data_IF_129040548747
#
_entry.id   IF_129040548747
#
_cell.length_a   1.000
_cell.length_b   1.000
_cell.length_c   1.000
_cell.angle_alpha   90.00
_cell.angle_beta   90.00
_cell.angle_gamma   90.00
#
_symmetry.space_group_name_H-M   'P 1'
#
loop_
_entity.id
_entity.type
_entity.pdbx_description
1 polymer ?
#
# COMPACT_ATOMS: atom_id res chain seq x y z
N UNK A 1 38.54 -2.91 36.48
CA UNK A 1 37.57 -1.51 35.95
C UNK A 1 36.10 -1.70 36.46
N UNK A 2 36.38 -0.18 37.37
CA UNK A 2 34.73 -0.08 37.98
C UNK A 2 33.99 -0.03 36.83
N UNK A 3 32.49 0.26 37.33
CA UNK A 3 31.47 0.14 36.60
C UNK A 3 31.71 1.31 35.64
N UNK A 4 31.85 2.62 36.07
CA UNK A 4 32.02 4.15 34.86
C UNK A 4 33.31 3.77 34.11
N UNK A 5 34.48 3.14 34.42
CA UNK A 5 35.21 2.87 33.68
C UNK A 5 35.01 1.58 32.64
N UNK A 6 34.33 1.05 33.16
CA UNK A 6 33.51 0.11 31.63
C UNK A 6 32.35 0.81 31.37
N UNK A 7 31.32 1.55 31.39
CA UNK A 7 30.65 2.48 30.96
C UNK A 7 31.45 3.28 29.70
N UNK A 8 32.19 4.23 30.55
CA UNK A 8 33.17 4.75 29.28
C UNK A 8 33.79 4.31 28.33
N UNK A 9 34.35 2.76 28.48
CA UNK A 9 35.12 1.91 27.94
C UNK A 9 34.22 1.58 26.77
N UNK A 10 33.18 0.61 26.67
CA UNK A 10 32.06 0.83 25.91
C UNK A 10 31.76 2.08 25.30
N UNK A 11 31.58 3.05 25.78
CA UNK A 11 30.60 4.20 25.46
C UNK A 11 32.05 4.85 23.91
N UNK A 12 33.15 4.77 24.19
CA UNK A 12 34.17 5.42 23.22
C UNK A 12 34.43 3.83 22.28
N UNK A 13 34.03 2.61 22.48
CA UNK A 13 34.30 1.83 21.62
C UNK A 13 32.91 1.63 20.83
N UNK A 14 32.00 1.85 21.19
CA UNK A 14 30.71 2.26 20.13
C UNK A 14 30.72 3.05 19.55
N UNK A 15 30.97 4.40 20.28
CA UNK A 15 30.45 5.88 19.71
C UNK A 15 31.22 6.40 19.33
N UNK A 16 32.38 5.73 19.56
CA UNK A 16 34.06 6.96 19.29
C UNK A 16 34.49 7.71 20.46
N UNK A 17 35.56 7.98 20.39
CA UNK A 17 36.14 9.55 21.02
C UNK A 17 35.63 10.94 21.38
N UNK A 18 35.21 11.33 22.13
CA UNK A 18 34.65 12.66 22.64
C UNK A 18 35.50 13.38 21.92
N UNK A 19 34.76 15.06 21.55
CA UNK A 19 35.44 16.25 21.33
C UNK A 19 35.54 17.05 22.25
N UNK A 20 36.85 17.69 22.62
CA UNK A 20 37.11 18.58 23.78
C UNK A 20 36.06 20.31 23.26
N UNK A 21 35.74 20.01 22.25
CA UNK A 21 34.60 21.52 21.65
C UNK A 21 33.47 21.14 21.64
N UNK A 22 33.35 19.97 21.45
CA UNK A 22 31.68 19.02 21.07
C UNK A 22 31.54 17.97 22.12
N UNK A 23 31.22 18.13 23.59
CA UNK A 23 31.23 16.88 23.90
C UNK A 23 30.23 15.76 23.70
N UNK A 24 29.06 16.28 23.28
CA UNK A 24 27.69 15.44 22.89
C UNK A 24 27.91 14.79 21.23
N UNK A 25 28.41 13.47 21.40
CA UNK A 25 28.61 12.93 19.89
C UNK A 25 27.14 12.78 19.17
N UNK A 26 26.92 13.65 17.70
CA UNK A 26 26.14 13.97 17.17
C UNK A 26 26.07 12.53 15.99
N UNK A 27 24.73 12.48 16.16
CA UNK A 27 24.35 11.26 15.03
C UNK A 27 23.09 11.78 14.12
N UNK A 28 23.13 11.77 12.29
CA UNK A 28 22.63 12.06 11.70
C UNK A 28 22.03 11.05 10.80
N UNK A 29 20.45 10.83 10.34
CA UNK A 29 19.87 9.79 10.02
C UNK A 29 20.11 10.40 8.32
N UNK A 30 21.00 10.03 7.74
CA UNK A 30 21.18 10.06 6.02
C UNK A 30 19.44 10.01 5.17
N UNK A 31 19.10 10.66 4.74
CA UNK A 31 18.04 10.74 3.60
C UNK A 31 18.27 9.97 1.98
N UNK A 32 18.08 9.96 1.42
CA UNK A 32 17.93 9.65 -0.07
C UNK A 32 18.95 10.62 -0.65
N UNK A 33 18.58 12.01 -0.38
CA UNK A 33 19.22 13.20 -1.05
C UNK A 33 20.79 12.93 -0.84
N UNK A 34 21.79 11.66 0.50
CA UNK A 34 23.24 11.88 0.83
C UNK A 34 23.43 10.47 -0.28
N UNK A 35 22.67 9.77 -0.76
CA UNK A 35 23.54 8.56 -1.62
C UNK A 35 23.46 9.38 -3.15
N UNK A 36 22.95 10.06 -3.68
CA UNK A 36 23.03 11.07 -4.78
C UNK A 36 23.98 11.86 -4.44
N UNK A 37 24.44 12.57 -3.72
CA UNK A 37 24.86 13.84 -3.31
C UNK A 37 26.04 14.01 -2.04
N UNK A 38 27.52 13.56 -2.51
CA UNK A 38 28.62 13.62 -1.95
C UNK A 38 28.39 14.86 -1.29
N UNK A 39 28.25 15.95 -1.53
CA UNK A 39 28.76 17.41 -0.53
C UNK A 39 27.57 17.45 0.20
N UNK A 40 26.19 17.01 0.58
CA UNK A 40 25.60 16.85 1.45
C UNK A 40 26.10 15.91 2.69
N UNK A 41 26.66 15.02 2.24
CA UNK A 41 27.68 14.36 3.69
C UNK A 41 28.80 15.40 4.07
N UNK A 42 29.52 15.32 2.77
CA UNK A 42 30.93 16.76 3.55
C UNK A 42 30.49 17.50 4.36
N UNK A 43 28.97 18.23 3.95
CA UNK A 43 28.76 19.42 4.53
C UNK A 43 28.32 18.30 6.02
N UNK A 44 27.68 17.83 6.27
CA UNK A 44 27.30 17.14 7.30
C UNK A 44 28.82 16.56 8.59
N UNK A 45 29.73 16.23 7.66
CA UNK A 45 30.94 15.41 8.27
C UNK A 45 31.51 17.22 9.17
N UNK A 46 31.87 17.59 8.11
CA UNK A 46 32.53 19.57 8.23
C UNK A 46 31.37 19.98 9.38
N UNK A 47 29.82 19.63 9.57
CA UNK A 47 29.46 20.68 10.49
C UNK A 47 29.36 19.89 12.07
N UNK A 48 29.96 18.46 12.25
CA UNK A 48 30.11 17.75 13.21
C UNK A 48 29.86 16.51 13.47
N UNK A 49 29.12 16.15 12.01
CA UNK A 49 28.22 14.58 12.47
C UNK A 49 29.35 13.54 12.42
N UNK A 50 29.15 12.58 13.80
CA UNK A 50 30.05 11.74 14.34
C UNK A 50 29.63 10.81 14.02
N UNK A 51 28.37 10.18 13.80
CA UNK A 51 27.62 9.19 13.53
C UNK A 51 26.98 9.25 12.37
N UNK A 52 27.46 8.43 10.99
CA UNK A 52 25.74 8.81 10.23
C UNK A 52 25.07 7.29 10.54
N UNK A 53 23.92 7.73 10.60
CA UNK A 53 22.68 6.75 10.82
C UNK A 53 21.74 6.83 9.39
N UNK A 54 22.30 4.91 8.99
CA UNK A 54 21.59 4.67 7.58
C UNK A 54 20.51 3.81 7.84
N UNK A 55 18.79 4.23 7.51
CA UNK A 55 18.26 3.27 8.26
C UNK A 55 17.32 2.07 6.51
N UNK A 56 17.42 1.33 6.66
CA UNK A 56 17.64 0.04 5.34
C UNK A 56 15.93 -0.03 5.78
N UNK A 57 15.12 0.37 6.36
CA UNK A 57 13.43 0.56 6.48
C UNK A 57 13.05 1.62 5.08
N UNK A 58 14.28 2.45 4.88
CA UNK A 58 14.08 3.69 4.09
C UNK A 58 14.84 3.15 2.65
N UNK A 59 14.54 3.65 1.32
CA UNK A 59 15.85 3.51 0.68
C UNK A 59 16.24 2.55 -0.09
N UNK A 60 16.94 2.26 -0.86
CA UNK A 60 17.68 0.50 -1.97
C UNK A 60 18.80 0.37 -1.25
N UNK A 61 19.10 -1.00 -1.65
CA UNK A 61 20.08 -1.33 -0.74
C UNK A 61 21.54 -0.57 -2.09
N UNK A 62 21.14 0.14 -3.12
CA UNK A 62 22.13 1.21 -3.88
C UNK A 62 22.44 2.33 -2.93
N UNK A 63 21.59 2.40 -3.11
CA UNK A 63 21.24 3.83 -2.04
C UNK A 63 22.32 3.79 -0.79
N UNK A 64 22.23 3.10 -0.11
CA UNK A 64 22.46 2.70 1.06
C UNK A 64 24.40 2.48 1.25
N UNK A 65 24.41 1.67 0.00
CA UNK A 65 26.73 1.24 -0.22
C UNK A 65 27.19 2.84 -0.65
N UNK A 66 26.25 3.64 -1.21
CA UNK A 66 26.19 5.38 -2.04
C UNK A 66 26.67 5.52 -0.86
N UNK A 67 25.78 5.81 0.24
CA UNK A 67 25.85 7.19 1.49
C UNK A 67 26.92 6.31 2.50
N UNK A 68 27.13 4.85 2.47
CA UNK A 68 28.43 4.35 3.28
C UNK A 68 29.49 5.36 2.39
N UNK A 69 30.07 4.88 1.45
CA UNK A 69 31.06 5.49 0.58
C UNK A 69 31.17 7.11 0.30
N UNK A 70 30.46 7.78 0.51
CA UNK A 70 30.22 9.18 0.80
C UNK A 70 30.61 9.22 2.59
N UNK A 71 30.15 8.83 3.30
CA UNK A 71 30.61 8.67 4.56
C UNK A 71 32.13 8.38 4.81
N UNK A 72 32.55 7.31 4.28
CA UNK A 72 34.41 7.34 4.05
C UNK A 72 35.03 7.96 3.79
N UNK A 73 34.75 8.59 2.35
CA UNK A 73 35.28 9.44 1.60
C UNK A 73 35.24 10.98 2.16
N UNK A 74 34.08 11.38 2.98
CA UNK A 74 34.06 12.72 3.88
C UNK A 74 35.31 12.64 5.28
N UNK A 75 34.95 11.18 5.72
CA UNK A 75 35.61 11.22 6.74
C UNK A 75 37.39 10.87 6.20
N UNK A 76 37.63 10.79 5.61
CA UNK A 76 39.04 10.74 5.33
C UNK A 76 39.35 11.70 4.82
N UNK A 77 38.61 12.47 3.96
CA UNK A 77 38.62 13.97 3.46
C UNK A 77 38.60 15.21 4.67
N UNK A 78 38.24 14.96 5.80
CA UNK A 78 38.27 15.72 7.32
C UNK A 78 39.16 15.08 8.17
N UNK A 79 39.53 14.07 7.99
CA UNK A 79 40.54 13.59 8.77
C UNK A 79 40.60 12.95 10.09
N UNK A 80 39.33 12.57 10.24
CA UNK A 80 37.95 12.79 11.32
C UNK A 80 37.46 10.78 11.16
N UNK A 81 37.25 10.28 12.81
CA UNK A 81 36.15 9.01 11.89
C UNK A 81 34.96 9.29 11.97
N UNK A 82 34.17 8.93 11.41
CA UNK A 82 32.73 8.65 11.33
C UNK A 82 32.33 7.40 11.21
N UNK A 83 31.51 7.23 12.14
CA UNK A 83 30.82 5.56 12.74
C UNK A 83 29.76 5.82 11.33
N UNK A 84 29.19 4.49 10.47
CA UNK A 84 28.36 3.92 10.10
C UNK A 84 27.21 3.10 11.17
N UNK A 85 26.36 3.72 11.84
CA UNK A 85 25.17 3.00 12.44
C UNK A 85 24.24 2.65 11.51
N UNK A 86 24.39 1.29 11.03
CA UNK A 86 23.00 0.59 10.15
C UNK A 86 22.03 0.04 10.79
N UNK A 87 20.54 0.35 10.44
CA UNK A 87 19.10 0.22 11.59
C UNK A 87 18.67 -0.77 10.43
N UNK A 88 18.52 -1.67 10.96
CA UNK A 88 17.43 -3.40 10.05
C UNK A 88 16.13 -2.38 10.54
N UNK A 89 15.08 -2.95 9.08
CA UNK A 89 13.93 -2.62 9.85
C UNK A 89 13.01 -3.79 10.78
N UNK A 90 13.73 -4.85 10.99
CA UNK A 90 12.69 -5.32 11.86
C UNK A 90 11.28 -6.14 11.65
N UNK A 91 10.95 -7.32 12.16
CA UNK A 91 10.01 -7.71 12.12
C UNK A 91 8.57 -6.99 11.89
N UNK A 92 8.62 -5.80 11.15
CA UNK A 92 7.18 -4.83 11.00
C UNK A 92 6.04 -5.42 10.83
N UNK A 93 5.28 -5.46 11.70
CA UNK A 93 4.36 -6.03 11.64
C UNK A 93 3.09 -4.98 10.69
N UNK A 94 2.42 -5.31 9.34
CA UNK A 94 1.67 -4.18 8.77
C UNK A 94 -0.05 -4.78 8.44
N UNK A 95 -0.59 -3.93 7.87
CA UNK A 95 -1.66 -4.47 6.75
C UNK A 95 -1.49 -5.16 5.42
N UNK A 96 -1.95 -5.59 4.72
CA UNK A 96 -1.47 -6.47 3.94
C UNK A 96 -2.27 -5.80 3.08
N UNK A 97 -2.97 -6.46 1.66
CA UNK A 97 -3.92 -6.21 1.26
C UNK A 97 -5.40 -6.26 1.56
N UNK A 98 -6.33 -4.69 1.10
CA UNK A 98 -7.52 -4.95 1.64
C UNK A 98 -8.09 -5.95 0.49
N UNK A 99 -9.09 -6.75 1.33
CA UNK A 99 -9.85 -7.22 0.32
C UNK A 99 -10.39 -7.13 -0.49
N UNK A 100 -10.42 -7.45 -2.08
CA UNK A 100 -10.80 -6.99 -3.51
C UNK A 100 -12.47 -6.64 -3.08
N UNK A 101 -13.07 -5.63 -2.86
CA UNK A 101 -14.33 -5.53 -4.06
C UNK A 101 -14.15 -6.15 -4.92
N UNK A 102 -15.58 -6.01 -5.39
CA UNK A 102 -15.24 -6.14 -7.12
C UNK A 102 -15.34 -4.90 -7.53
N UNK A 103 -14.25 -5.14 -8.53
CA UNK A 103 -13.41 -3.70 -9.19
C UNK A 103 -14.74 -3.30 -10.10
N UNK A 104 -14.84 -1.90 -9.35
CA UNK A 104 -15.96 -0.58 -9.94
C UNK A 104 -14.87 0.34 -10.85
N UNK A 105 -15.33 0.24 -12.00
CA UNK A 105 -14.66 1.25 -13.13
C UNK A 105 -15.99 2.28 -12.96
N UNK A 106 -15.78 3.44 -12.67
CA UNK A 106 -16.69 4.65 -13.23
C UNK A 106 -16.55 5.18 -14.20
N UNK A 107 -17.27 5.70 -14.94
CA UNK A 107 -17.28 6.61 -16.52
C UNK A 107 -18.33 7.57 -15.67
N UNK A 108 -17.30 8.89 -15.76
CA UNK A 108 -17.82 10.20 -15.12
C UNK A 108 -17.84 11.48 -16.65
N UNK A 109 -19.01 11.44 -16.88
CA UNK A 109 -18.97 12.61 -18.32
C UNK A 109 -18.92 14.20 -17.41
N UNK A 110 -17.87 14.96 -18.07
CA UNK A 110 -18.36 16.31 -17.60
C UNK A 110 -19.06 16.93 -17.44
N UNK A 111 -19.70 17.35 -16.49
CA UNK A 111 -21.12 18.49 -16.68
C UNK A 111 -20.63 19.99 -16.72
N UNK A 112 -21.12 21.05 -16.34
CA UNK A 112 -21.82 21.78 -16.24
C UNK A 112 -22.19 22.41 -14.97
N UNK A 113 -22.60 23.52 -14.15
CA UNK A 113 -22.82 23.66 -13.14
C UNK A 113 -24.72 23.44 -13.23
N UNK A 114 -25.03 22.81 -14.13
CA UNK A 114 -26.28 23.21 -14.63
C UNK A 114 -26.69 21.67 -14.78
N UNK A 115 -25.39 20.76 -14.89
CA UNK A 115 -25.68 19.75 -14.68
C UNK A 115 -25.64 18.84 -16.25
N UNK A 116 -25.14 19.75 -17.28
CA UNK A 116 -25.34 19.49 -18.88
C UNK A 116 -24.21 19.36 -18.98
N UNK A 117 -24.16 17.97 -19.77
CA UNK A 117 -23.08 17.17 -20.38
C UNK A 117 -21.94 17.87 -20.97
N UNK A 118 -21.11 18.60 -21.40
CA UNK A 118 -20.17 18.74 -21.76
C UNK A 118 -19.35 18.38 -22.18
N UNK A 119 -18.97 17.07 -21.65
CA UNK A 119 -17.79 16.14 -22.22
C UNK A 119 -18.18 14.89 -22.08
N UNK A 120 -18.31 14.07 -23.16
CA UNK A 120 -18.68 12.25 -22.46
C UNK A 120 -17.57 11.83 -21.86
N UNK A 121 -18.27 10.63 -21.13
CA UNK A 121 -17.24 9.84 -20.61
C UNK A 121 -16.40 8.89 -21.66
N UNK A 122 -15.28 8.87 -22.00
CA UNK A 122 -14.86 8.15 -23.46
C UNK A 122 -14.19 6.80 -22.24
N UNK A 123 -14.40 5.73 -23.18
CA UNK A 123 -14.23 3.99 -22.60
C UNK A 123 -13.34 3.26 -23.73
N UNK A 124 -11.81 2.83 -23.74
CA UNK A 124 -11.36 2.28 -24.75
C UNK A 124 -11.54 0.53 -24.37
N UNK A 125 -12.57 -0.21 -25.72
CA UNK A 125 -12.63 -1.35 -25.39
C UNK A 125 -11.50 -2.28 -26.39
N UNK A 126 -10.77 -2.90 -25.16
CA UNK A 126 -9.62 -3.22 -25.89
C UNK A 126 -9.67 -5.26 -26.02
N UNK A 127 -8.96 -6.28 -26.76
CA UNK A 127 -8.77 -7.29 -27.02
C UNK A 127 -8.57 -7.23 -25.36
N UNK A 128 -8.93 -8.72 -24.75
CA UNK A 128 -8.56 -9.53 -23.67
C UNK A 128 -7.33 -9.82 -22.72
N UNK A 129 -6.77 -9.99 -24.08
CA UNK A 129 -5.04 -10.37 -23.71
C UNK A 129 -4.00 -9.40 -24.29
N UNK A 130 -4.53 -8.30 -24.47
CA UNK A 130 -4.27 -6.68 -24.49
C UNK A 130 -3.89 -6.12 -23.25
N UNK A 131 -2.53 -5.21 -22.99
CA UNK A 131 -3.07 -4.22 -22.03
C UNK A 131 -2.66 -2.96 -22.78
N UNK A 132 -2.71 -2.62 -23.47
CA UNK A 132 -2.50 -1.28 -24.15
C UNK A 132 -3.50 -0.52 -23.75
N UNK A 133 -2.26 0.47 -23.98
CA UNK A 133 -2.99 2.24 -23.17
C UNK A 133 -2.81 3.22 -24.05
N UNK A 134 -4.18 4.10 -24.67
CA UNK A 134 -4.10 4.95 -25.52
C UNK A 134 -4.01 6.48 -24.48
N UNK A 135 -2.88 6.96 -25.00
CA UNK A 135 -2.74 8.42 -24.19
C UNK A 135 -3.97 9.16 -24.69
N UNK A 136 -4.55 9.75 -23.42
CA UNK A 136 -6.01 10.68 -23.65
C UNK A 136 -7.35 10.19 -23.32
N UNK A 137 -7.54 8.32 -22.95
CA UNK A 137 -8.48 7.74 -22.88
C UNK A 137 -8.38 7.02 -21.75
N UNK A 138 -8.82 7.93 -20.49
CA UNK A 138 -8.37 6.90 -19.09
C UNK A 138 -10.05 6.33 -18.53
N UNK A 139 -10.17 5.46 -19.00
CA UNK A 139 -10.33 4.16 -18.40
C UNK A 139 -10.37 3.27 -20.06
N UNK A 140 -9.97 1.93 -19.90
CA UNK A 140 -9.79 0.76 -20.52
C UNK A 140 -10.69 -0.10 -19.99
N UNK A 141 -11.22 -1.12 -20.65
CA UNK A 141 -11.72 -2.65 -20.48
C UNK A 141 -11.38 -3.58 -21.45
N UNK A 142 -10.80 -4.67 -21.10
CA UNK A 142 -11.10 -5.79 -21.37
C UNK A 142 -12.25 -6.55 -22.46
N UNK A 143 -12.54 -7.21 -24.08
CA UNK A 143 -13.32 -7.48 -24.33
C UNK A 143 -13.21 -8.91 -24.85
N UNK A 144 -14.09 -9.75 -25.44
CA UNK A 144 -13.91 -11.18 -26.26
C UNK A 144 -13.58 -10.44 -27.45
N UNK A 145 -12.49 -11.02 -28.22
CA UNK A 145 -11.87 -10.53 -29.40
C UNK A 145 -12.80 -10.30 -30.27
N UNK A 146 -13.50 -11.79 -31.17
CA UNK A 146 -14.60 -12.39 -31.52
C UNK A 146 -15.33 -10.89 -31.92
N UNK A 147 -15.91 -10.72 -30.56
CA UNK A 147 -17.19 -9.80 -30.40
C UNK A 147 -16.56 -8.70 -30.66
N UNK A 148 -15.07 -7.93 -30.51
CA UNK A 148 -14.90 -6.75 -30.52
C UNK A 148 -14.75 -6.44 -31.98
N UNK A 149 -14.55 -7.03 -32.67
CA UNK A 149 -13.91 -7.38 -34.42
C UNK A 149 -15.51 -6.93 -35.28
N UNK A 150 -16.98 -7.14 -34.11
CA UNK A 150 -18.20 -6.76 -34.78
C UNK A 150 -18.34 -5.00 -34.71
N UNK A 151 -17.84 -4.46 -33.80
CA UNK A 151 -17.96 -3.18 -33.80
C UNK A 151 -17.40 -2.49 -34.59
N UNK A 152 -18.41 -1.25 -34.84
CA UNK A 152 -18.55 -0.36 -36.14
C UNK A 152 -18.52 0.78 -36.03
N UNK A 153 -18.38 2.03 -36.28
CA UNK A 153 -18.38 3.52 -35.61
C UNK A 153 -19.71 3.71 -36.01
N UNK A 154 -20.24 4.23 -34.90
CA UNK A 154 -21.94 4.71 -34.81
C UNK A 154 -23.03 3.43 -34.30
N UNK A 155 -21.97 2.61 -33.65
CA UNK A 155 -22.97 1.52 -33.01
C UNK A 155 -23.05 1.79 -31.45
N UNK A 156 -24.29 1.46 -31.08
CA UNK A 156 -24.56 1.47 -30.14
C UNK A 156 -24.68 0.34 -29.19
N UNK A 157 -23.58 0.21 -28.06
CA UNK A 157 -23.80 -0.74 -27.32
C UNK A 157 -24.70 -0.78 -25.94
N UNK A 158 -25.52 -1.62 -25.55
CA UNK A 158 -26.45 -1.68 -24.34
C UNK A 158 -25.88 -2.41 -23.35
N UNK A 159 -25.77 -1.82 -21.68
CA UNK A 159 -25.77 -2.50 -20.48
C UNK A 159 -26.28 -2.08 -20.19
N UNK A 160 -26.26 -2.95 -18.67
CA UNK A 160 -26.97 -2.30 -16.94
C UNK A 160 -25.82 -2.24 -15.90
N UNK A 161 -25.65 -1.08 -15.92
CA UNK A 161 -24.59 -0.82 -14.62
C UNK A 161 -24.68 -1.42 -13.37
N UNK A 162 -23.55 -1.56 -12.39
CA UNK A 162 -23.49 -1.61 -10.97
C UNK A 162 -24.70 -1.53 -10.45
N UNK A 163 -25.45 -0.29 -10.56
CA UNK A 163 -26.87 0.20 -10.09
C UNK A 163 -28.26 -0.02 -10.58
N UNK A 164 -27.96 -1.63 -11.18
CA UNK A 164 -29.22 -1.40 -11.96
C UNK A 164 -29.57 -0.39 -13.00
N UNK A 165 -29.43 0.14 -13.63
CA UNK A 165 -29.35 1.42 -14.51
C UNK A 165 -29.01 1.03 -16.05
N UNK A 166 -29.90 0.98 -16.43
CA UNK A 166 -29.58 1.04 -18.40
C UNK A 166 -28.80 1.79 -18.73
N UNK A 167 -28.41 1.58 -19.46
CA UNK A 167 -26.95 2.72 -19.87
C UNK A 167 -26.46 2.25 -21.87
N UNK A 168 -25.73 2.85 -22.25
CA UNK A 168 -25.74 2.61 -23.64
C UNK A 168 -24.21 3.62 -23.62
N UNK A 169 -23.21 2.67 -24.26
CA UNK A 169 -21.92 3.13 -25.46
C UNK A 169 -22.21 3.81 -26.57
N UNK A 170 -21.62 4.33 -27.19
CA UNK A 170 -21.47 4.92 -28.45
C UNK A 170 -20.31 4.53 -29.11
N UNK A 171 -19.72 3.80 -30.16
CA UNK A 171 -18.92 3.70 -30.57
C UNK A 171 -18.21 4.76 -31.28
N UNK A 172 -17.24 5.59 -30.86
CA UNK A 172 -16.86 6.46 -32.18
C UNK A 172 -15.79 6.17 -32.89
N UNK A 173 -14.99 5.53 -33.00
CA UNK A 173 -14.38 4.53 -33.65
C UNK A 173 -13.66 3.51 -33.02
N UNK A 174 -13.29 2.70 -34.10
CA UNK A 174 -12.71 1.25 -33.74
C UNK A 174 -10.74 1.13 -34.79
N UNK A 175 -10.30 0.72 -34.18
CA UNK A 175 -8.51 0.71 -34.83
C UNK A 175 -8.07 -0.60 -34.67
N UNK A 176 -6.60 -0.78 -34.84
CA UNK A 176 -6.08 -2.43 -34.28
C UNK A 176 -5.91 -2.39 -32.95
N UNK A 177 -5.89 -1.30 -32.02
CA UNK A 177 -5.75 -0.95 -30.94
C UNK A 177 -7.00 -1.55 -29.75
N UNK A 178 -7.80 -1.40 -30.78
CA UNK A 178 -9.21 -1.24 -29.75
C UNK A 178 -10.54 -0.30 -30.47
N UNK A 179 -11.56 -0.44 -29.97
CA UNK A 179 -12.42 0.83 -30.57
C UNK A 179 -12.46 1.76 -29.15
N UNK A 180 -13.07 3.27 -29.29
CA UNK A 180 -13.11 3.94 -28.24
C UNK A 180 -14.64 4.56 -28.81
N UNK A 181 -15.46 4.26 -27.33
CA UNK A 181 -16.44 4.77 -27.10
C UNK A 181 -16.58 5.74 -25.87
N UNK A 182 -17.88 6.14 -26.38
CA UNK A 182 -18.39 7.36 -26.02
C UNK A 182 -19.83 7.06 -24.53
N UNK A 183 -19.74 7.49 -23.50
CA UNK A 183 -21.38 7.38 -22.64
C UNK A 183 -21.37 8.93 -21.98
N UNK A 184 -22.45 8.87 -22.57
CA UNK A 184 -23.44 10.46 -21.90
C UNK A 184 -23.62 10.26 -20.46
N UNK A 185 -23.98 9.45 -19.77
CA UNK A 185 -24.59 9.39 -18.33
C UNK A 185 -23.39 8.74 -17.50
N UNK A 186 -23.34 9.11 -15.97
CA UNK A 186 -22.65 8.11 -14.93
C UNK A 186 -22.50 6.48 -14.97
N UNK A 187 -21.88 5.87 -15.41
CA UNK A 187 -22.03 4.15 -15.84
C UNK A 187 -21.14 3.71 -14.43
N UNK A 188 -21.46 2.97 -14.21
CA UNK A 188 -20.40 1.53 -12.87
C UNK A 188 -20.56 1.03 -13.51
N UNK A 189 -19.36 0.70 -14.21
CA UNK A 189 -18.67 -1.38 -15.12
C UNK A 189 -18.20 -1.63 -14.05
N UNK A 190 -18.41 -3.18 -13.78
CA UNK A 190 -17.62 -4.03 -13.16
C UNK A 190 -17.50 -5.58 -14.29
N UNK A 191 -16.75 -6.58 -13.45
CA UNK A 191 -16.50 -7.79 -14.11
C UNK A 191 -17.96 -8.50 -14.56
N UNK A 192 -18.83 -8.20 -13.92
CA UNK A 192 -20.61 -9.11 -14.12
C UNK A 192 -21.19 -8.15 -15.32
N UNK A 193 -20.46 -6.87 -15.44
CA UNK A 193 -20.95 -6.26 -16.40
C UNK A 193 -21.02 -6.54 -18.59
N UNK A 194 -22.22 -7.20 -18.50
CA UNK A 194 -22.43 -7.66 -19.73
C UNK A 194 -22.95 -6.75 -21.02
N UNK A 195 -21.80 -6.26 -21.62
CA UNK A 195 -22.14 -5.44 -22.95
C UNK A 195 -22.79 -6.09 -24.26
N UNK A 196 -24.02 -5.46 -24.29
CA UNK A 196 -24.82 -5.84 -25.31
C UNK A 196 -24.73 -5.16 -26.67
N UNK A 197 -24.64 -5.98 -27.92
CA UNK A 197 -25.08 -5.70 -29.40
C UNK A 197 -26.32 -5.89 -29.49
N UNK A 198 -27.24 -4.42 -29.96
CA UNK A 198 -28.31 -4.50 -30.33
C UNK A 198 -28.55 -4.76 -32.34
N UNK A 199 -28.82 -6.09 -32.24
CA UNK A 199 -29.21 -6.56 -33.62
C UNK A 199 -30.33 -5.58 -34.03
N UNK A 200 -30.42 -4.83 -35.28
CA UNK A 200 -31.55 -3.56 -35.68
C UNK A 200 -32.52 -5.19 -36.18
N UNK A 201 -33.59 -5.35 -35.71
CA UNK A 201 -34.99 -6.07 -36.25
C UNK A 201 -34.32 -7.37 -36.26
N UNK A 202 -34.95 -8.31 -35.24
CA UNK A 202 -34.86 -10.06 -34.91
C UNK A 202 -33.98 -11.00 -35.11
N UNK A 203 -32.84 -10.24 -34.83
CA UNK A 203 -31.00 -11.12 -35.29
C UNK A 203 -30.53 -11.14 -33.99
N UNK A 204 -29.82 -12.22 -33.42
CA UNK A 204 -29.16 -12.70 -32.23
C UNK A 204 -28.30 -11.43 -32.00
N UNK A 205 -28.44 -11.82 -30.67
CA UNK A 205 -28.30 -10.30 -29.44
C UNK A 205 -26.22 -11.11 -29.11
N UNK A 206 -25.46 -10.40 -29.44
CA UNK A 206 -23.97 -10.86 -29.05
C UNK A 206 -23.30 -10.10 -27.92
N UNK A 207 -23.23 -10.42 -27.04
CA UNK A 207 -22.80 -10.20 -25.61
C UNK A 207 -21.63 -10.91 -25.59
N UNK A 208 -21.01 -9.79 -24.51
CA UNK A 208 -19.27 -10.11 -24.25
C UNK A 208 -19.30 -9.22 -22.87
N UNK A 209 -18.40 -10.17 -21.64
CA UNK A 209 -18.23 -9.63 -20.30
C UNK A 209 -17.16 -8.49 -20.84
N UNK A 210 -17.86 -7.67 -19.61
CA UNK A 210 -15.94 -6.52 -19.45
C UNK A 210 -14.52 -7.54 -18.42
N UNK A 211 -13.61 -7.26 -18.87
CA UNK A 211 -12.61 -7.85 -18.30
C UNK A 211 -11.60 -6.65 -17.86
N UNK A 212 -10.50 -7.37 -16.83
CA UNK A 212 -9.19 -6.17 -16.64
C UNK A 212 -9.65 -4.99 -16.14
N UNK A 213 -10.29 -4.60 -15.50
CA UNK A 213 -11.33 -3.39 -14.79
C UNK A 213 -10.16 -3.66 -13.34
N UNK A 214 -9.53 -1.70 -13.89
CA UNK A 214 -8.00 -2.04 -12.97
C UNK A 214 -8.79 -1.15 -11.31
N UNK A 215 -8.67 -2.12 -9.76
CA UNK A 215 -8.99 -1.78 -8.45
C UNK A 215 -8.34 -0.84 -8.57
N UNK A 216 -8.94 0.01 -8.18
CA UNK A 216 -7.92 1.14 -7.16
C UNK A 216 -7.68 0.22 -6.33
N UNK A 217 -6.54 1.51 -5.62
CA UNK A 217 -5.90 1.03 -4.20
C UNK A 217 -7.21 0.97 -3.07
N UNK A 218 -7.66 -0.22 -2.58
CA UNK A 218 -8.81 0.03 -1.68
C UNK A 218 -8.39 0.45 -0.38
N UNK A 219 -9.36 1.30 0.32
CA UNK A 219 -9.10 1.85 1.44
C UNK A 219 -10.76 1.52 1.75
N UNK A 220 -10.01 0.80 3.32
CA UNK A 220 -10.97 1.07 3.98
C UNK A 220 -12.01 2.34 4.55
N UNK A 221 -12.93 2.43 4.44
CA UNK A 221 -13.34 3.64 5.94
C UNK A 221 -13.78 3.01 6.84
N UNK A 222 -13.30 3.46 8.52
CA UNK A 222 -13.47 2.91 9.33
C UNK A 222 -13.90 4.04 10.69
N UNK A 223 -15.22 3.61 11.16
CA UNK A 223 -15.46 4.50 12.02
C UNK A 223 -15.77 3.93 13.35
N UNK A 224 -15.82 4.96 14.92
CA UNK A 224 -16.07 3.87 15.82
C UNK A 224 -17.13 3.25 16.11
N UNK A 225 -17.26 2.25 16.37
CA UNK A 225 -18.27 1.03 16.83
C UNK A 225 -18.31 -0.02 15.26
N UNK A 226 -17.30 0.34 14.46
CA UNK A 226 -17.40 -0.59 13.11
C UNK A 226 -16.28 -1.94 13.42
N UNK A 227 -16.96 -3.08 12.92
CA UNK A 227 -16.08 -4.59 13.13
C UNK A 227 -15.16 -4.56 12.14
N UNK A 228 -14.10 -4.34 11.90
CA UNK A 228 -12.97 -4.71 11.27
C UNK A 228 -12.23 -6.53 11.27
N UNK A 229 -12.25 -7.06 10.45
CA UNK A 229 -11.98 -8.63 9.91
C UNK A 229 -10.05 -8.30 9.99
N UNK A 230 -9.24 -8.50 10.84
CA UNK A 230 -8.26 -8.85 10.39
C UNK A 230 -7.83 -10.34 9.76
N UNK A 231 -7.00 -10.68 8.52
CA UNK A 231 -6.95 -12.13 8.33
C UNK A 231 -5.76 -12.06 8.06
N UNK A 232 -5.27 -13.94 7.83
CA UNK A 232 -4.35 -14.29 7.41
C UNK A 232 -4.49 -14.02 5.68
N UNK A 233 -2.77 -13.93 4.95
CA UNK A 233 -2.80 -13.77 3.77
C UNK A 233 -3.82 -14.72 3.07
N UNK A 234 -4.75 -14.47 1.98
CA UNK A 234 -5.00 -15.17 1.04
C UNK A 234 -6.53 -15.81 1.43
N UNK A 235 -7.87 -15.39 2.22
CA UNK A 235 -8.66 -15.66 2.85
C UNK A 235 -9.45 -14.74 2.41
N UNK A 236 -10.38 -15.06 0.98
CA UNK A 236 -10.53 -14.52 0.47
C UNK A 236 -12.49 -14.15 1.19
N UNK A 237 -12.56 -14.67 1.69
CA UNK A 237 -13.98 -14.37 2.75
C UNK A 237 -14.19 -14.84 3.77
N UNK A 238 -14.64 -14.06 4.99
CA UNK A 238 -14.84 -14.44 6.34
C UNK A 238 -16.33 -14.97 6.34
N UNK A 239 -16.68 -15.58 6.98
CA UNK A 239 -18.01 -16.19 7.14
C UNK A 239 -18.71 -15.07 7.70
N UNK A 240 -19.91 -14.86 7.24
CA UNK A 240 -20.77 -13.72 7.80
C UNK A 240 -21.06 -14.18 9.07
N UNK A 241 -20.90 -13.21 10.35
CA UNK A 241 -21.19 -13.49 11.46
C UNK A 241 -22.81 -13.66 11.36
N UNK A 242 -23.69 -14.55 12.04
CA UNK A 242 -25.05 -14.46 12.29
C UNK A 242 -25.13 -14.15 12.41
N UNK A 243 -26.20 -12.97 12.44
CA UNK A 243 -26.65 -11.71 12.61
C UNK A 243 -27.66 -11.40 13.72
N UNK A 244 -27.45 -11.39 15.23
CA UNK A 244 -28.26 -11.48 16.41
C UNK A 244 -29.22 -10.24 16.02
N UNK A 245 -28.56 -9.03 15.23
CA UNK A 245 -30.10 -8.13 14.82
C UNK A 245 -30.27 -8.03 13.45
N UNK A 246 -31.51 -8.29 13.60
CA UNK A 246 -32.51 -8.41 11.49
C UNK A 246 -32.70 -6.85 11.21
N UNK A 247 -31.85 -5.83 11.56
CA UNK A 247 -32.33 -4.25 10.92
C UNK A 247 -30.71 -3.40 10.12
N UNK A 248 -29.35 -4.70 9.99
CA UNK A 248 -28.49 -4.19 9.55
C UNK A 248 -28.60 -4.61 8.07
N UNK A 249 -28.72 -3.58 6.97
CA UNK A 249 -28.73 -4.34 5.54
C UNK A 249 -26.61 -4.73 5.71
N UNK A 250 -26.35 -6.08 4.90
CA UNK A 250 -25.42 -6.56 4.62
C UNK A 250 -24.73 -5.84 3.59
N UNK A 251 -23.90 -4.84 4.77
CA UNK A 251 -22.42 -3.91 3.87
C UNK A 251 -21.56 -5.69 4.05
N UNK A 252 -20.61 -4.86 2.66
CA UNK A 252 -19.71 -5.66 2.59
C UNK A 252 -18.84 -6.04 4.19
N UNK A 253 -18.13 -7.26 4.46
CA UNK A 253 -17.39 -6.60 5.70
C UNK A 253 -15.89 -6.19 5.80
N UNK A 254 -15.96 -5.50 6.62
CA UNK A 254 -14.70 -4.62 6.39
C UNK A 254 -13.59 -5.27 6.82
N UNK A 255 -13.09 -5.92 5.89
CA UNK A 255 -11.52 -6.87 5.97
C UNK A 255 -10.35 -6.25 5.10
N UNK A 256 -9.32 -6.53 6.17
CA UNK A 256 -7.93 -6.57 5.56
C UNK A 256 -6.83 -7.58 5.95
N UNK A 257 -5.76 -8.28 5.44
CA UNK A 257 -4.97 -8.81 5.85
C UNK A 257 -3.97 -8.43 6.54
N UNK A 258 -2.84 -9.26 7.08
CA UNK A 258 -1.66 -9.53 7.80
C UNK A 258 -1.11 -9.93 7.27
N UNK A 259 0.61 -9.23 7.56
CA UNK A 259 1.90 -9.44 6.31
C UNK A 259 2.53 -10.26 7.40
N UNK A 260 1.82 -10.54 8.32
CA UNK A 260 2.46 -11.67 9.76
C UNK A 260 1.36 -12.47 10.24
N UNK A 261 0.45 -13.48 9.32
CA UNK A 261 -0.08 -13.96 9.74
C UNK A 261 -0.02 -14.87 11.26
N UNK A 262 1.44 -14.88 12.19
CA UNK A 262 1.75 -15.38 13.03
C UNK A 262 0.98 -14.98 14.31
N UNK A 263 0.52 -13.47 13.98
CA UNK A 263 0.33 -12.47 15.11
C UNK A 263 -0.83 -13.16 15.55
N UNK A 264 -2.05 -13.22 14.76
CA UNK A 264 -3.55 -13.87 14.48
C UNK A 264 -3.57 -14.95 16.02
N UNK A 265 -2.45 -16.12 15.59
CA UNK A 265 -2.30 -17.07 16.58
C UNK A 265 -1.54 -16.89 17.89
N UNK A 266 -1.08 -15.79 18.18
CA UNK A 266 -0.51 -15.30 18.89
C UNK A 266 -1.20 -14.22 20.41
N UNK A 267 -2.31 -13.60 19.57
CA UNK A 267 -3.52 -12.32 20.34
C UNK A 267 -4.52 -13.07 21.20
N UNK A 268 -4.33 -12.30 22.03
CA UNK A 268 -5.57 -12.91 23.18
C UNK A 268 -6.95 -11.22 22.18
N UNK A 269 -8.15 -12.62 22.78
CA UNK A 269 -9.80 -11.78 22.89
C UNK A 269 -9.51 -10.68 24.39
N UNK A 270 -10.27 -9.47 23.91
CA UNK A 270 -9.75 -8.36 24.82
C UNK A 270 -8.58 -7.48 24.69
N UNK A 271 -7.67 -7.34 24.06
CA UNK A 271 -6.53 -7.26 23.75
C UNK A 271 -6.57 -5.78 22.94
N UNK A 272 -6.10 -4.96 22.73
CA UNK A 272 -5.82 -3.64 22.35
C UNK A 272 -5.35 -3.74 21.02
N UNK A 273 -5.42 -3.47 19.90
CA UNK A 273 -4.41 -3.15 18.57
C UNK A 273 -4.98 -2.17 17.63
N UNK A 274 -3.83 -1.44 17.30
CA UNK A 274 -3.36 0.15 16.89
C UNK A 274 -3.31 -0.11 15.32
N UNK A 275 -3.53 0.36 14.78
CA UNK A 275 -2.68 0.43 13.23
C UNK A 275 -2.41 2.14 12.40
N UNK A 276 -2.00 2.14 11.57
CA UNK A 276 -2.00 3.54 10.83
C UNK A 276 -0.82 4.48 11.73
N UNK A 277 0.23 3.59 12.58
CA UNK A 277 0.73 4.75 13.39
C UNK A 277 -0.16 5.28 14.82
N UNK A 278 -0.86 4.58 14.87
CA UNK A 278 -1.86 4.69 16.11
C UNK A 278 -3.33 5.52 15.91
N UNK A 279 -3.29 6.20 14.79
CA UNK A 279 -4.40 6.82 14.48
C UNK A 279 -5.79 6.44 14.74
N UNK A 280 -5.79 4.51 14.39
CA UNK A 280 -6.79 4.40 14.21
C UNK A 280 -6.80 3.18 15.69
N UNK A 281 -7.57 3.10 16.47
CA UNK A 281 -7.82 1.83 17.92
C UNK A 281 -8.78 1.31 17.39
N UNK A 282 -8.53 -0.51 18.38
CA UNK A 282 -9.70 -1.23 18.11
C UNK A 282 -9.38 -2.35 19.75
N UNK A 283 -10.21 -3.00 19.44
CA UNK A 283 -10.14 -4.02 20.40
C UNK A 283 -10.68 -5.33 20.09
N UNK A 284 -9.79 -6.23 19.96
CA UNK A 284 -10.15 -7.61 19.87
C UNK A 284 -11.44 -8.81 20.74
N UNK A 285 -12.53 -8.67 19.69
CA UNK A 285 -13.78 -8.82 20.82
C UNK A 285 -13.86 -10.75 20.03
N UNK A 286 -13.05 -11.28 19.24
CA UNK A 286 -13.27 -12.13 18.95
C UNK A 286 -12.18 -12.68 17.75
N UNK A 287 -11.58 -14.09 17.64
CA UNK A 287 -10.60 -14.72 17.52
C UNK A 287 -11.29 -15.93 17.33
N UNK A 288 -10.63 -16.45 16.06
CA UNK A 288 -10.87 -17.01 14.82
C UNK A 288 -9.58 -18.20 14.61
N UNK A 289 -9.47 -18.96 13.89
CA UNK A 289 -8.57 -19.80 13.05
C UNK A 289 -8.06 -19.12 12.49
N UNK A 290 -8.58 -18.22 11.59
CA UNK A 290 -7.93 -17.53 10.00
C UNK A 290 -8.04 -16.38 10.01
N UNK A 291 -8.92 -15.39 11.29
CA UNK A 291 -9.08 -14.00 11.46
C UNK A 291 -9.72 -13.22 12.92
N UNK A 292 -9.19 -12.33 12.96
CA UNK A 292 -9.58 -11.42 14.21
C UNK A 292 -10.72 -10.79 13.95
N UNK A 293 -11.79 -10.71 14.53
CA UNK A 293 -12.88 -9.28 14.88
C UNK A 293 -12.75 -8.40 15.35
N UNK A 294 -12.45 -7.07 15.16
CA UNK A 294 -11.65 -6.41 16.00
C UNK A 294 -12.99 -4.96 15.87
N UNK A 295 -13.92 -4.60 17.18
CA UNK A 295 -14.08 -3.56 17.23
C UNK A 295 -13.39 -2.17 17.37
N UNK A 296 -13.86 -1.34 16.32
CA UNK A 296 -13.03 -0.01 16.44
C UNK A 296 -13.20 0.82 17.20
N UNK A 297 -12.68 1.01 18.06
CA UNK A 297 -13.15 1.84 19.50
C UNK A 297 -12.26 3.53 19.22
N UNK A 298 -11.31 3.83 18.22
CA UNK A 298 -10.67 5.01 17.85
C UNK A 298 -10.81 5.74 16.46
N UNK A 299 -11.50 6.14 15.76
CA UNK A 299 -11.06 6.91 14.50
C UNK A 299 -11.89 8.38 15.02
N UNK A 300 -11.02 9.43 14.29
CA UNK A 300 -11.52 10.57 14.04
C UNK A 300 -13.19 10.83 13.94
N UNK A 301 -13.57 11.62 13.96
CA UNK A 301 -14.68 12.40 13.40
C UNK A 301 -15.30 12.20 11.82
N UNK A 302 -16.45 11.54 11.43
CA UNK A 302 -16.02 11.17 9.79
C UNK A 302 -15.33 10.27 9.54
N UNK A 303 -14.49 9.61 10.24
CA UNK A 303 -14.01 7.77 9.80
C UNK A 303 -12.51 8.24 9.57
N UNK A 304 -11.51 7.15 9.43
CA UNK A 304 -10.62 7.21 8.83
C UNK A 304 -10.15 6.25 7.75
N UNK A 305 -8.99 6.46 6.92
CA UNK A 305 -8.72 5.47 5.91
C UNK A 305 -7.82 4.45 6.52
N UNK A 306 -7.89 3.32 6.20
CA UNK A 306 -6.91 2.23 6.15
C UNK A 306 -6.70 1.69 5.30
N UNK A 307 -4.94 1.83 4.88
CA UNK A 307 -4.98 1.44 3.56
C UNK A 307 -3.77 -0.10 4.01
N UNK A 308 -3.35 -0.29 2.58
CA UNK A 308 -2.37 -1.68 2.64
C UNK A 308 -0.88 -0.59 3.27
N UNK A 309 -0.22 -1.80 3.56
CA UNK A 309 0.95 -1.57 4.16
C UNK A 309 1.04 -0.53 5.59
N UNK A 310 0.47 0.17 6.10
CA UNK A 310 0.08 0.14 7.47
C UNK A 310 0.34 -0.40 8.48
N UNK A 311 1.24 0.09 9.86
CA UNK A 311 1.65 0.07 10.35
C UNK A 311 0.45 -0.78 11.86
N UNK A 312 0.69 -1.90 12.12
CA UNK A 312 -0.13 -2.59 12.70
C UNK A 312 0.99 -3.00 14.49
N UNK A 313 0.15 -2.61 15.83
CA UNK A 313 0.72 -2.27 17.02
C UNK A 313 0.15 -3.10 18.07
N UNK A 314 0.39 -4.23 18.56
CA UNK A 314 -0.51 -4.78 19.78
C UNK A 314 0.78 -4.85 21.01
N UNK A 315 0.16 -3.62 21.74
CA UNK A 315 0.89 -3.40 23.02
C UNK A 315 0.86 -4.41 24.23
N UNK A 316 -0.52 -5.24 24.11
CA UNK A 316 -0.63 -6.17 25.24
C UNK A 316 -0.24 -7.23 24.88
N UNK A 317 0.10 -7.85 23.52
CA UNK A 317 0.72 -9.14 23.55
C UNK A 317 2.09 -9.44 23.39
N UNK A 318 1.88 -10.38 24.17
CA UNK A 318 3.58 -10.83 24.04
C UNK A 318 3.90 -11.38 22.52
N UNK A 319 4.58 -11.21 21.83
CA UNK A 319 4.69 -11.95 20.61
C UNK A 319 6.11 -12.28 20.41
N UNK A 320 6.26 -13.79 20.17
CA UNK A 320 7.23 -14.30 19.39
C UNK A 320 7.03 -14.17 17.90
N UNK A 321 8.21 -13.14 17.73
CA UNK A 321 8.52 -12.99 16.01
C UNK A 321 9.50 -12.94 15.63
N UNK A 322 10.24 -13.24 14.11
CA UNK A 322 11.59 -13.06 14.50
C UNK A 322 12.29 -11.85 14.30
N UNK A 323 13.53 -11.98 15.30
CA UNK A 323 14.24 -10.96 15.02
C UNK A 323 14.85 -9.88 14.23
N UNK A 324 15.12 -10.70 13.12
CA UNK A 324 15.23 -10.58 12.02
C UNK A 324 14.09 -11.11 10.98
N UNK A 325 13.85 -10.08 10.00
CA UNK A 325 13.16 -10.78 8.97
C UNK A 325 13.68 -11.25 7.77
N UNK A 326 13.29 -12.18 6.90
CA UNK A 326 14.37 -12.59 5.36
C UNK A 326 14.74 -11.38 4.75
N UNK A 327 13.58 -10.32 4.78
CA UNK A 327 14.44 -9.32 4.37
C UNK A 327 15.75 -8.48 5.29
N UNK A 328 15.70 -8.37 6.14
CA UNK A 328 16.32 -7.92 7.22
C UNK A 328 17.83 -8.57 6.99
N UNK A 329 17.86 -9.96 6.83
CA UNK A 329 18.85 -10.71 6.56
C UNK A 329 19.54 -10.53 5.25
N UNK A 330 18.85 -10.22 4.50
CA UNK A 330 19.29 -9.42 2.75
C UNK A 330 20.04 -8.66 3.30
N UNK A 331 19.66 -7.54 4.13
CA UNK A 331 20.06 -6.25 4.46
C UNK A 331 21.02 -6.09 4.63
N UNK A 332 20.97 -6.84 5.93
CA UNK A 332 22.02 -7.39 6.70
C UNK A 332 24.04 -7.83 6.15
N UNK A 333 23.28 -8.59 5.08
CA UNK A 333 24.30 -9.71 4.13
C UNK A 333 25.07 -8.06 3.09
N UNK A 334 24.24 -7.13 2.54
CA UNK A 334 24.45 -5.95 2.18
C UNK A 334 25.48 -5.00 2.96
N UNK A 335 24.66 -4.38 3.93
CA UNK A 335 25.27 -3.92 4.78
C UNK A 335 26.31 -3.60 5.85
N UNK A 336 26.84 -4.99 6.07
CA UNK A 336 27.75 -5.81 7.62
C UNK A 336 28.90 -5.41 7.10
N UNK A 337 29.81 -5.11 6.32
CA UNK A 337 31.09 -4.37 5.73
C UNK A 337 30.96 -3.66 5.99
N UNK A 338 30.41 -2.62 5.78
CA UNK A 338 29.85 -1.47 6.22
C UNK A 338 29.48 -0.57 7.06
N UNK A 339 29.08 -1.77 8.00
CA UNK A 339 28.04 -1.15 9.40
C UNK A 339 29.98 -1.03 10.69
N UNK A 340 29.89 0.14 11.58
CA UNK A 340 30.66 0.14 12.43
C UNK A 340 29.33 -0.61 13.63
N UNK A 341 28.26 -0.28 13.54
CA UNK A 341 27.31 -0.24 14.44
C UNK A 341 26.05 -0.94 13.92
N UNK A 342 25.41 -2.07 14.30
CA UNK A 342 24.37 -2.54 13.88
C UNK A 342 22.73 -1.92 14.76
N UNK A 343 21.95 -1.94 14.61
CA UNK A 343 20.57 -1.68 15.51
C UNK A 343 19.48 -2.04 14.75
N UNK A 344 18.91 -2.96 15.42
CA UNK A 344 17.82 -3.93 15.24
C UNK A 344 16.53 -2.92 15.56
N UNK A 345 15.72 -2.57 14.68
CA UNK A 345 14.50 -1.91 15.14
C UNK A 345 13.61 -3.13 16.08
N UNK A 346 12.99 -2.54 17.14
CA UNK A 346 11.54 -3.80 17.54
C UNK A 346 12.79 -4.55 18.36
N UNK A 347 13.96 -4.90 18.52
CA UNK A 347 14.80 -5.48 19.47
C UNK A 347 14.36 -5.46 20.74
N UNK A 348 14.23 -6.38 21.87
CA UNK A 348 13.32 -6.53 22.77
C UNK A 348 14.08 -4.92 24.02
#
# INVERSE_FOLDING_TARGET
>A
MNLVEQLKAHTLDLLGPERADQPPRIMVTLTKDAASHFSAVQGLVSAGMDIARINCALDTPADWLSMAAHVRRAAEAAQRPVKILVVLAGAKIRTGEVAHHTPVLKLKPAKDQLGRVVSPARLLLRPMHSNTSLPGVDPSVGVWEPWLERLKSGMSLDFVDARGAKRHLQVIKRDELGAITECAQTAYLTPETVLTLGGVTGKKKHATLVCQIESQPSTLHLCTGDVLHLTKPNVNSVPELPAEDADASPGDPLQISCTAPQVIDQVKVGERIWFDGGRIGGVIRQKHADYLAIEITQAREGGDKLASDKSINLPDSQLDLPLLSAKDLGDLAVMAPYADILSLSFGL
#
